data_IF_222986282909
#
_entry.id   IF_222986282909
#
_cell.length_a   1.000
_cell.length_b   1.000
_cell.length_c   1.000
_cell.angle_alpha   90.00
_cell.angle_beta   90.00
_cell.angle_gamma   90.00
#
_symmetry.space_group_name_H-M   'P 1'
#
loop_
_entity.id
_entity.type
_entity.pdbx_description
1 polymer ?
#
# COMPACT_ATOMS: atom_id res chain seq x y z
N UNK A 1 -11.12 0.24 -24.27
CA UNK A 1 -10.03 0.91 -24.53
C UNK A 1 -8.89 1.28 -24.06
N UNK A 2 -8.14 0.48 -24.07
CA UNK A 2 -6.97 0.50 -23.54
C UNK A 2 -5.54 1.19 -24.38
N UNK A 3 -4.98 2.40 -24.08
CA UNK A 3 -4.96 2.94 -25.21
C UNK A 3 -2.82 3.24 -24.25
N UNK A 4 -2.16 2.12 -24.98
CA UNK A 4 -1.15 2.30 -24.90
C UNK A 4 -0.19 2.98 -25.79
N UNK A 5 0.48 4.01 -25.05
CA UNK A 5 1.75 5.01 -25.43
C UNK A 5 2.83 5.28 -24.21
N UNK A 6 3.44 4.19 -24.85
CA UNK A 6 5.09 5.31 -24.40
C UNK A 6 5.87 4.34 -24.29
N UNK A 7 6.70 4.33 -25.55
CA UNK A 7 7.61 3.43 -26.13
C UNK A 7 9.22 3.80 -25.21
N UNK A 8 9.67 2.75 -24.30
CA UNK A 8 10.71 2.89 -23.50
C UNK A 8 11.04 1.57 -23.69
N UNK A 9 12.26 1.01 -24.42
CA UNK A 9 12.82 -0.06 -24.55
C UNK A 9 13.55 -0.19 -23.36
N UNK A 10 13.43 -0.74 -22.22
CA UNK A 10 14.35 -0.95 -21.46
C UNK A 10 15.11 -2.70 -21.60
N UNK A 11 16.33 -2.73 -22.21
CA UNK A 11 17.27 -4.16 -22.05
C UNK A 11 16.85 -4.55 -20.90
N UNK A 12 16.28 -5.59 -20.40
CA UNK A 12 16.67 -6.45 -19.14
C UNK A 12 17.52 -7.75 -19.40
N UNK A 13 18.49 -7.70 -19.15
CA UNK A 13 19.40 -8.84 -18.71
C UNK A 13 18.50 -10.14 -18.13
N UNK A 14 18.06 -11.08 -18.92
CA UNK A 14 17.94 -12.08 -18.47
C UNK A 14 18.91 -13.49 -18.42
N UNK A 15 18.83 -13.76 -16.90
CA UNK A 15 19.23 -14.90 -16.14
C UNK A 15 19.18 -15.90 -16.58
N UNK A 16 19.46 -16.68 -18.27
CA UNK A 16 18.59 -17.92 -17.84
C UNK A 16 18.63 -19.08 -17.00
N UNK A 17 17.23 -19.19 -16.47
CA UNK A 17 17.32 -20.48 -15.42
C UNK A 17 17.34 -21.91 -15.87
N UNK A 18 18.14 -22.06 -14.71
CA UNK A 18 18.60 -23.91 -14.94
C UNK A 18 17.06 -25.00 -15.70
N UNK A 19 17.13 -25.28 -16.48
CA UNK A 19 16.05 -26.71 -16.97
C UNK A 19 15.62 -27.40 -16.06
N UNK A 20 14.36 -27.20 -16.02
CA UNK A 20 13.46 -28.26 -15.05
C UNK A 20 14.18 -30.00 -15.63
N UNK A 21 13.80 -30.60 -14.75
CA UNK A 21 14.15 -32.22 -14.84
C UNK A 21 12.94 -32.85 -15.68
N UNK A 22 13.22 -33.20 -16.94
CA UNK A 22 12.19 -33.91 -17.74
C UNK A 22 11.10 -34.84 -16.94
N UNK A 23 10.05 -34.34 -16.96
CA UNK A 23 8.46 -35.34 -16.96
C UNK A 23 8.76 -36.57 -17.51
N UNK A 24 8.75 -37.31 -17.44
CA UNK A 24 8.46 -38.75 -18.36
C UNK A 24 6.96 -39.12 -19.17
N UNK A 25 7.20 -39.43 -20.50
CA UNK A 25 6.21 -39.09 -21.20
C UNK A 25 4.92 -39.97 -21.12
N UNK A 26 3.90 -39.74 -21.90
CA UNK A 26 2.33 -39.90 -21.81
C UNK A 26 2.71 -41.52 -22.11
N UNK A 27 1.54 -42.33 -21.18
CA UNK A 27 1.50 -43.54 -21.58
C UNK A 27 -0.18 -43.00 -21.56
N UNK A 28 -0.90 -43.39 -22.53
CA UNK A 28 -2.70 -43.23 -22.14
C UNK A 28 -3.30 -44.69 -21.70
N UNK A 29 -3.97 -44.23 -20.85
CA UNK A 29 -4.76 -44.99 -20.21
C UNK A 29 -5.57 -43.99 -19.09
N UNK A 30 -7.06 -44.06 -19.58
CA UNK A 30 -8.10 -43.26 -18.43
C UNK A 30 -8.17 -43.77 -17.21
N UNK A 31 -8.39 -43.12 -16.49
CA UNK A 31 -8.21 -43.44 -15.38
C UNK A 31 -9.39 -43.99 -14.46
N UNK A 32 -9.46 -45.21 -13.98
CA UNK A 32 -10.07 -45.85 -12.97
C UNK A 32 -10.34 -45.93 -12.16
N UNK A 33 -11.30 -44.65 -11.21
CA UNK A 33 -11.67 -45.04 -9.70
C UNK A 33 -10.97 -44.63 -8.79
N UNK A 34 -11.32 -43.44 -8.49
CA UNK A 34 -10.31 -42.31 -7.35
C UNK A 34 -10.78 -42.85 -5.51
N UNK A 35 -11.06 -43.80 -5.59
CA UNK A 35 -11.54 -44.91 -4.28
C UNK A 35 -11.03 -45.88 -3.43
N UNK A 36 -8.90 -45.84 -4.42
CA UNK A 36 -8.35 -46.74 -3.39
C UNK A 36 -7.07 -45.99 -2.63
N UNK A 37 -7.04 -44.52 -2.69
CA UNK A 37 -6.15 -44.14 -2.00
C UNK A 37 -6.00 -43.24 -0.77
N UNK A 38 -7.30 -43.39 0.72
CA UNK A 38 -7.26 -43.22 1.39
C UNK A 38 -6.43 -43.46 2.77
N UNK A 39 -6.23 -44.67 2.48
CA UNK A 39 -4.99 -45.05 3.95
C UNK A 39 -3.88 -45.11 3.52
N UNK A 40 -2.82 -44.46 2.84
CA UNK A 40 -1.52 -43.93 2.87
C UNK A 40 -1.39 -42.95 2.45
N UNK A 41 -2.56 -41.87 2.92
CA UNK A 41 -1.70 -40.34 3.21
C UNK A 41 -2.03 -39.70 4.95
N UNK A 42 -2.73 -40.87 5.60
CA UNK A 42 -3.17 -40.53 6.89
C UNK A 42 -2.22 -39.60 8.10
N UNK A 43 -1.10 -39.74 7.27
CA UNK A 43 0.49 -39.26 8.49
C UNK A 43 0.60 -37.71 8.11
N UNK A 44 0.67 -37.36 6.70
CA UNK A 44 1.61 -36.29 6.09
C UNK A 44 1.10 -34.88 6.09
N UNK A 45 -1.07 -34.48 5.65
CA UNK A 45 -1.39 -33.88 4.98
C UNK A 45 -2.60 -33.73 6.35
N UNK A 46 -2.30 -33.39 7.56
CA UNK A 46 -3.24 -33.35 8.70
C UNK A 46 -4.35 -32.02 8.44
N UNK A 47 -4.09 -30.76 7.60
CA UNK A 47 -4.66 -30.09 7.91
C UNK A 47 -4.60 -29.38 5.82
N UNK A 48 -5.02 -30.45 5.07
CA UNK A 48 -5.46 -30.22 3.70
C UNK A 48 -7.07 -29.88 3.69
N UNK A 49 -7.71 -28.60 3.19
CA UNK A 49 -9.00 -28.90 3.22
C UNK A 49 -9.48 -28.65 2.55
N UNK A 50 -10.97 -29.48 2.17
CA UNK A 50 -11.50 -29.39 0.40
C UNK A 50 -12.57 -29.04 0.76
N UNK A 51 -13.09 -27.95 -0.54
CA UNK A 51 -14.51 -27.81 -0.91
C UNK A 51 -15.03 -28.00 -1.83
N UNK A 52 -16.28 -28.21 -1.86
CA UNK A 52 -16.91 -28.81 -3.15
C UNK A 52 -17.84 -26.91 -3.90
N UNK A 53 -17.63 -26.86 -4.85
CA UNK A 53 -18.63 -25.93 -5.08
C UNK A 53 -19.53 -26.17 -6.18
N UNK A 54 -20.87 -25.59 -5.50
CA UNK A 54 -22.26 -26.39 -6.18
C UNK A 54 -22.92 -24.68 -5.95
N UNK A 55 -23.98 -24.61 -5.69
CA UNK A 55 -24.82 -23.55 -5.35
C UNK A 55 -24.64 -22.72 -4.01
N UNK A 56 -23.56 -23.42 -3.36
CA UNK A 56 -22.63 -23.25 -2.68
C UNK A 56 -21.07 -23.76 -1.92
N UNK A 57 -20.87 -23.06 -1.62
CA UNK A 57 -19.53 -23.50 -1.10
C UNK A 57 -19.74 -24.47 0.02
N UNK A 58 -19.65 -25.71 0.27
CA UNK A 58 -19.55 -26.70 1.08
C UNK A 58 -17.80 -27.22 1.66
N UNK A 59 -17.50 -27.69 2.88
CA UNK A 59 -16.64 -28.24 3.12
C UNK A 59 -16.97 -29.53 2.77
N UNK A 60 -15.68 -30.56 2.42
CA UNK A 60 -15.55 -31.76 2.20
C UNK A 60 -14.96 -32.63 3.62
N UNK A 61 -15.57 -34.09 4.33
CA UNK A 61 -14.65 -34.66 5.24
C UNK A 61 -13.65 -34.95 4.44
N UNK A 62 -12.55 -35.53 4.89
CA UNK A 62 -11.34 -36.12 4.34
C UNK A 62 -11.71 -37.36 3.57
N UNK A 63 -13.03 -38.32 3.87
CA UNK A 63 -13.24 -39.54 3.07
C UNK A 63 -14.13 -39.36 2.50
N UNK A 64 -14.86 -37.66 2.22
CA UNK A 64 -15.69 -37.56 0.81
C UNK A 64 -15.40 -37.44 -1.00
N UNK A 65 -15.71 -38.47 -1.65
CA UNK A 65 -15.90 -38.75 -2.90
C UNK A 65 -15.85 -36.75 -3.40
N UNK A 66 -15.33 -36.44 -3.89
CA UNK A 66 -15.07 -34.93 -4.69
C UNK A 66 -15.66 -34.77 -6.36
N UNK A 67 -16.32 -34.00 -6.41
CA UNK A 67 -16.77 -34.19 -7.88
C UNK A 67 -16.36 -32.90 -8.05
N UNK A 68 -16.13 -32.72 -9.63
CA UNK A 68 -15.75 -31.36 -9.68
C UNK A 68 -16.92 -30.27 -10.17
N UNK A 69 -16.77 -29.14 -10.11
CA UNK A 69 -15.62 -28.42 -9.32
C UNK A 69 -15.35 -28.53 -7.76
N UNK A 70 -13.72 -28.00 -7.09
CA UNK A 70 -13.43 -28.32 -5.90
C UNK A 70 -12.86 -27.40 -5.48
N UNK A 71 -12.23 -27.01 -4.12
CA UNK A 71 -11.69 -26.21 -4.18
C UNK A 71 -10.57 -27.03 -3.14
N UNK A 72 -9.16 -26.50 -2.87
CA UNK A 72 -8.17 -27.06 -2.00
C UNK A 72 -7.54 -25.90 -1.70
N UNK A 73 -7.52 -26.02 -0.10
CA UNK A 73 -6.54 -24.84 0.69
C UNK A 73 -5.76 -25.81 1.70
N UNK A 74 -4.31 -25.65 1.06
CA UNK A 74 -3.10 -26.57 1.97
C UNK A 74 -2.16 -24.99 2.24
N UNK A 75 -1.24 -25.18 2.77
CA UNK A 75 -0.11 -24.45 3.55
C UNK A 75 0.99 -25.06 2.65
N UNK A 76 2.35 -24.17 2.70
CA UNK A 76 3.66 -24.37 1.85
C UNK A 76 4.37 -25.86 1.96
N UNK A 77 4.34 -26.15 3.30
CA UNK A 77 4.55 -27.49 4.07
C UNK A 77 3.93 -28.35 3.40
N UNK A 78 2.71 -28.27 3.38
CA UNK A 78 1.71 -29.37 2.62
C UNK A 78 1.93 -29.63 1.02
N UNK A 79 2.30 -28.08 0.50
CA UNK A 79 2.60 -28.14 -0.96
C UNK A 79 3.96 -28.94 -1.40
N UNK A 80 5.03 -28.54 -0.59
CA UNK A 80 6.17 -29.47 -0.82
C UNK A 80 6.23 -30.76 -0.59
N UNK A 81 5.49 -31.15 -0.16
CA UNK A 81 4.62 -32.65 0.58
C UNK A 81 4.32 -33.25 -0.90
N UNK A 82 3.28 -32.46 -1.08
CA UNK A 82 2.25 -32.87 -2.31
C UNK A 82 2.49 -33.34 -3.23
N UNK A 83 3.47 -32.02 -3.82
CA UNK A 83 5.03 -32.08 -5.00
C UNK A 83 5.66 -33.22 -4.99
N UNK A 84 6.39 -33.52 -4.30
CA UNK A 84 7.13 -35.00 -4.12
C UNK A 84 6.35 -36.28 -3.93
N UNK A 85 4.94 -36.63 -3.40
CA UNK A 85 4.53 -37.55 -3.78
C UNK A 85 3.49 -37.66 -5.19
N UNK A 86 3.96 -37.02 -5.85
CA UNK A 86 3.08 -37.23 -7.21
C UNK A 86 1.27 -37.10 -6.84
N UNK A 87 1.17 -36.53 -6.07
CA UNK A 87 -0.10 -35.76 -5.94
C UNK A 87 -1.39 -36.07 -6.88
N UNK A 88 -2.59 -36.64 -6.19
CA UNK A 88 -3.55 -36.65 -7.30
C UNK A 88 -4.13 -35.35 -8.04
N UNK A 89 -3.46 -34.48 -7.59
CA UNK A 89 -4.02 -33.38 -8.43
C UNK A 89 -3.39 -32.63 -9.42
N UNK A 90 -3.24 -32.97 -10.28
CA UNK A 90 -2.22 -32.60 -11.77
C UNK A 90 -2.48 -30.75 -11.57
N UNK A 91 -1.11 -30.63 -12.10
CA UNK A 91 -0.34 -29.00 -12.03
C UNK A 91 -0.40 -28.78 -10.39
N UNK A 92 -0.39 -29.43 -9.31
CA UNK A 92 -0.50 -28.56 -8.24
C UNK A 92 1.07 -28.51 -7.96
N UNK A 93 2.22 -28.93 -8.32
CA UNK A 93 3.57 -28.03 -8.80
C UNK A 93 3.75 -26.91 -9.46
N UNK A 94 2.54 -26.20 -9.95
CA UNK A 94 2.43 -24.55 -10.68
C UNK A 94 2.26 -23.91 -9.40
N UNK A 95 1.13 -24.60 -8.61
CA UNK A 95 1.14 -23.46 -7.35
C UNK A 95 1.92 -22.74 -6.71
N UNK A 96 2.12 -21.47 -7.27
CA UNK A 96 3.03 -20.74 -6.04
C UNK A 96 3.27 -20.78 -4.97
N UNK A 97 4.52 -20.42 -3.86
CA UNK A 97 4.14 -20.08 -2.64
C UNK A 97 4.15 -19.14 -2.19
N UNK A 98 3.18 -18.71 -1.39
CA UNK A 98 3.24 -17.82 -0.26
C UNK A 98 4.76 -17.06 0.30
N UNK A 99 5.60 -17.85 0.59
CA UNK A 99 6.85 -17.49 0.98
C UNK A 99 7.69 -17.18 -0.17
N UNK A 100 7.28 -17.14 -1.31
CA UNK A 100 8.04 -15.97 -2.34
C UNK A 100 7.02 -14.99 -2.90
N UNK A 101 5.89 -15.31 -2.63
CA UNK A 101 4.77 -14.16 -3.13
C UNK A 101 5.22 -12.52 -2.73
N UNK A 102 5.81 -11.69 -3.99
CA UNK A 102 5.86 -9.84 -3.15
C UNK A 102 5.46 -9.53 -4.22
N UNK A 103 4.33 -9.72 -5.09
CA UNK A 103 3.42 -8.78 -5.48
C UNK A 103 2.10 -9.61 -6.32
N UNK A 104 1.13 -9.38 -6.50
CA UNK A 104 0.02 -9.63 -7.37
C UNK A 104 0.72 -9.50 -8.52
N UNK A 105 0.08 -10.86 -9.30
CA UNK A 105 0.26 -11.35 -10.67
C UNK A 105 -0.49 -12.17 -11.01
N UNK A 106 -0.96 -12.46 -11.91
CA UNK A 106 -1.55 -13.71 -12.93
C UNK A 106 -0.59 -14.16 -14.09
N UNK A 107 -0.50 -15.42 -14.21
CA UNK A 107 0.37 -16.15 -15.14
C UNK A 107 -0.49 -17.37 -16.04
N UNK A 108 -1.17 -16.80 -17.04
CA UNK A 108 -1.85 -17.69 -17.73
C UNK A 108 -1.18 -18.31 -18.53
N UNK A 109 -1.57 -19.81 -18.44
CA UNK A 109 -0.85 -20.81 -19.05
C UNK A 109 -2.06 -21.53 -19.91
N UNK A 110 -1.79 -22.63 -21.07
CA UNK A 110 -2.86 -23.28 -21.56
C UNK A 110 -3.47 -24.23 -21.12
N UNK A 111 -3.37 -24.74 -20.37
CA UNK A 111 -3.88 -25.49 -18.86
C UNK A 111 -4.40 -25.35 -17.68
N UNK A 112 -3.92 -23.99 -17.54
CA UNK A 112 -4.30 -23.71 -16.10
C UNK A 112 -3.74 -22.06 -16.09
N UNK A 113 -4.46 -21.31 -15.05
CA UNK A 113 -3.90 -19.63 -14.21
C UNK A 113 -3.78 -19.72 -12.95
N UNK A 114 -2.24 -19.45 -13.12
CA UNK A 114 -1.48 -18.93 -11.49
C UNK A 114 -1.05 -18.24 -10.82
N UNK A 115 -1.21 -18.07 -9.64
CA UNK A 115 -0.59 -16.31 -9.58
C UNK A 115 -0.48 -16.63 -7.64
N UNK A 116 -0.01 -15.23 -7.90
CA UNK A 116 -0.03 -14.85 -6.38
C UNK A 116 -0.82 -13.55 -5.85
N UNK A 117 -1.22 -13.22 -4.74
CA UNK A 117 -1.90 -12.02 -4.15
C UNK A 117 -0.88 -12.06 -3.14
N UNK A 118 -1.14 -10.56 -2.20
CA UNK A 118 -0.12 -10.38 -1.91
C UNK A 118 -0.65 -9.07 -0.95
N UNK A 119 -1.41 -8.88 0.24
CA UNK A 119 -2.00 -7.60 0.51
C UNK A 119 -1.20 -7.08 1.21
N UNK A 120 -1.44 -5.66 1.71
CA UNK A 120 -0.46 -4.53 2.19
C UNK A 120 -0.95 -5.11 3.61
N UNK A 121 -0.63 -4.82 5.19
CA UNK A 121 -0.47 -4.71 5.88
C UNK A 121 -1.79 -3.31 6.37
N UNK A 122 -2.71 -4.32 7.01
CA UNK A 122 -4.04 -3.27 7.28
C UNK A 122 -4.25 -2.38 8.57
N UNK A 123 -3.39 -3.00 9.39
CA UNK A 123 -2.78 -2.93 11.08
C UNK A 123 -1.33 -2.91 11.59
N UNK A 124 -1.05 -2.10 11.99
CA UNK A 124 0.49 -1.95 12.38
C UNK A 124 0.70 -3.04 13.52
N UNK A 125 1.69 -3.78 12.77
CA UNK A 125 1.96 -5.33 13.68
C UNK A 125 1.42 -6.56 13.18
N UNK A 126 0.08 -6.59 12.29
CA UNK A 126 -0.24 -7.26 11.43
C UNK A 126 0.81 -7.79 10.49
N UNK A 127 1.31 -8.94 10.12
CA UNK A 127 1.51 -9.46 8.56
C UNK A 127 1.07 -9.27 7.17
N UNK A 128 1.37 -9.08 6.56
CA UNK A 128 0.49 -8.78 5.06
C UNK A 128 0.31 -10.46 4.77
N UNK A 129 -0.97 -9.93 4.55
CA UNK A 129 -1.51 -11.87 4.08
C UNK A 129 -1.01 -11.87 2.63
N UNK A 130 -0.42 -12.87 2.19
CA UNK A 130 0.57 -13.60 0.73
C UNK A 130 -0.52 -14.76 0.66
N UNK A 131 -0.81 -15.37 -0.30
CA UNK A 131 -1.19 -16.82 -0.91
C UNK A 131 -1.07 -16.96 -2.06
N UNK A 132 -0.59 -17.80 -2.58
CA UNK A 132 -0.36 -18.27 -4.01
C UNK A 132 -2.11 -19.20 -4.33
N UNK A 133 -2.23 -18.86 -6.00
CA UNK A 133 -3.46 -19.57 -6.17
C UNK A 133 -3.28 -20.20 -7.47
N UNK A 134 -4.05 -21.44 -8.11
CA UNK A 134 -3.88 -22.30 -9.15
C UNK A 134 -5.49 -22.77 -9.57
N UNK A 135 -5.55 -21.97 -11.16
CA UNK A 135 -7.41 -22.30 -11.61
C UNK A 135 -7.21 -22.93 -12.07
N UNK A 136 -7.78 -23.84 -12.70
CA UNK A 136 -8.00 -25.02 -13.57
C UNK A 136 -9.52 -25.17 -14.13
N UNK A 137 -9.93 -25.49 -15.30
CA UNK A 137 -11.88 -25.55 -15.23
C UNK A 137 -12.16 -26.49 -14.33
N UNK A 138 -11.48 -27.58 -13.42
CA UNK A 138 -12.18 -27.99 -12.56
C UNK A 138 -12.15 -28.48 -11.29
N UNK A 139 -10.87 -27.39 -10.96
CA UNK A 139 -10.87 -27.22 -9.56
C UNK A 139 -9.47 -26.12 -9.32
N UNK A 140 -9.83 -25.21 -7.81
CA UNK A 140 -9.04 -24.18 -7.68
C UNK A 140 -7.90 -24.99 -6.42
N UNK A 141 -6.54 -24.44 -6.29
CA UNK A 141 -5.80 -24.81 -5.11
C UNK A 141 -5.37 -23.17 -4.72
N UNK A 142 -5.58 -23.36 -3.48
CA UNK A 142 -5.41 -21.78 -2.69
C UNK A 142 -4.28 -22.44 -1.58
N UNK A 143 -2.89 -21.89 -1.75
CA UNK A 143 -1.97 -22.04 -1.03
C UNK A 143 -1.75 -20.78 0.29
N UNK A 144 -2.07 -20.98 1.22
CA UNK A 144 -1.75 -20.25 2.48
C UNK A 144 -1.35 -20.30 3.98
N UNK A 145 -0.42 -19.77 4.25
CA UNK A 145 0.61 -19.95 5.80
C UNK A 145 0.10 -19.16 6.56
N UNK A 146 -0.74 -18.16 6.16
CA UNK A 146 -1.43 -17.18 7.20
C UNK A 146 -2.62 -17.00 8.14
N UNK A 147 -3.60 -18.48 7.29
CA UNK A 147 -4.86 -18.65 7.58
C UNK A 147 -6.21 -17.82 6.90
N UNK A 148 -5.67 -16.57 6.13
CA UNK A 148 -6.59 -15.60 5.87
C UNK A 148 -7.47 -16.44 4.83
N UNK A 149 -6.98 -16.95 4.30
CA UNK A 149 -7.87 -18.06 3.33
C UNK A 149 -8.47 -18.84 3.70
N UNK A 150 -8.05 -19.48 4.46
CA UNK A 150 -9.12 -20.79 5.20
C UNK A 150 -10.44 -19.99 5.74
N UNK A 151 -10.16 -18.18 6.66
CA UNK A 151 -10.87 -17.65 7.31
C UNK A 151 -12.20 -17.01 6.30
N UNK A 152 -11.28 -16.48 4.68
CA UNK A 152 -12.16 -16.08 3.76
C UNK A 152 -13.32 -17.62 3.33
N UNK A 153 -12.72 -18.32 3.35
CA UNK A 153 -13.58 -19.76 2.55
C UNK A 153 -14.64 -20.42 3.62
N UNK A 154 -14.78 -20.11 4.59
CA UNK A 154 -15.57 -20.18 6.03
C UNK A 154 -16.76 -19.09 5.81
N UNK A 155 -16.28 -18.21 5.62
CA UNK A 155 -16.93 -16.71 5.46
C UNK A 155 -17.98 -17.15 4.02
N UNK A 156 -17.42 -17.61 2.78
CA UNK A 156 -18.19 -17.86 1.84
C UNK A 156 -19.02 -18.83 2.05
N UNK A 157 -18.53 -20.27 2.39
CA UNK A 157 -19.61 -21.39 3.06
C UNK A 157 -21.29 -20.49 3.71
N UNK A 158 -20.55 -19.92 4.74
CA UNK A 158 -21.69 -19.69 5.76
C UNK A 158 -22.51 -18.37 5.03
N UNK A 159 -21.95 -17.38 4.29
CA UNK A 159 -23.09 -16.13 3.41
C UNK A 159 -23.53 -17.04 2.12
N UNK A 160 -22.89 -17.72 2.36
CA UNK A 160 -23.29 -18.59 0.29
C UNK A 160 -23.34 -17.24 -0.77
N UNK A 161 -22.08 -17.03 -0.56
CA UNK A 161 -21.61 -15.42 -1.23
C UNK A 161 -20.91 -16.20 -3.04
N UNK A 162 -21.34 -17.58 -3.23
CA UNK A 162 -21.00 -17.71 -4.83
C UNK A 162 -21.76 -16.88 -5.87
N UNK A 163 -21.34 -16.64 -6.55
CA UNK A 163 -22.03 -15.75 -7.74
C UNK A 163 -22.25 -17.17 -9.05
N UNK A 164 -22.02 -17.96 -8.69
CA UNK A 164 -22.12 -19.12 -9.68
C UNK A 164 -21.62 -20.15 -9.66
N UNK A 165 -21.46 -21.59 -10.24
CA UNK A 165 -21.43 -22.96 -9.81
C UNK A 165 -19.70 -22.86 -10.38
N UNK A 166 -19.13 -22.39 -11.17
CA UNK A 166 -17.60 -22.53 -11.84
C UNK A 166 -16.74 -22.01 -10.99
N UNK A 167 -15.65 -22.18 -11.66
CA UNK A 167 -14.40 -21.20 -10.86
C UNK A 167 -14.55 -19.98 -10.71
N UNK A 168 -14.86 -19.93 -11.90
CA UNK A 168 -14.87 -17.86 -12.27
C UNK A 168 -15.83 -17.20 -10.68
N UNK A 169 -16.85 -17.80 -10.82
CA UNK A 169 -17.92 -17.29 -9.62
C UNK A 169 -17.64 -17.42 -8.56
N UNK A 170 -16.67 -18.98 -8.20
CA UNK A 170 -15.39 -19.12 -6.88
C UNK A 170 -14.85 -18.56 -6.73
N UNK A 171 -13.68 -18.15 -7.53
CA UNK A 171 -12.63 -16.57 -7.18
C UNK A 171 -13.14 -14.97 -7.54
N UNK A 172 -14.46 -14.92 -8.06
CA UNK A 172 -14.95 -13.59 -8.07
C UNK A 172 -15.43 -13.43 -6.66
N UNK A 173 -16.21 -14.68 -5.67
CA UNK A 173 -16.37 -14.36 -4.72
C UNK A 173 -15.94 -14.20 -3.52
N UNK A 174 -14.05 -14.72 -3.82
CA UNK A 174 -12.92 -15.13 -3.06
C UNK A 174 -12.36 -13.30 -3.01
N UNK A 175 -12.26 -12.32 -4.40
CA UNK A 175 -12.15 -11.62 -4.44
C UNK A 175 -12.60 -10.48 -3.80
N UNK A 176 -13.99 -10.56 -4.05
CA UNK A 176 -14.67 -9.58 -3.05
C UNK A 176 -14.63 -9.27 -1.77
N UNK A 177 -14.58 -10.93 -1.21
CA UNK A 177 -14.19 -10.83 0.35
C UNK A 177 -12.65 -10.36 0.89
N UNK A 178 -11.74 -10.19 0.16
CA UNK A 178 -10.77 -10.02 -0.37
C UNK A 178 -10.56 -8.79 -0.22
N UNK A 179 -11.73 -7.59 -1.01
CA UNK A 179 -11.59 -6.45 -0.84
C UNK A 179 -12.56 -5.46 -0.15
N UNK A 180 -13.57 -6.71 0.67
CA UNK A 180 -14.22 -5.89 1.57
C UNK A 180 -14.55 -5.33 2.36
N UNK A 181 -13.19 -4.65 2.92
CA UNK A 181 -12.73 -3.80 4.17
C UNK A 181 -11.79 -2.73 3.18
N UNK A 182 -11.85 -3.07 1.92
CA UNK A 182 -10.74 -1.99 1.89
C UNK A 182 -10.92 -0.40 1.72
N UNK A 183 -12.25 -0.22 1.48
CA UNK A 183 -12.88 1.13 1.07
C UNK A 183 -12.79 1.51 2.87
N UNK A 184 -13.34 1.04 3.84
CA UNK A 184 -13.43 1.31 5.21
C UNK A 184 -11.73 1.85 5.68
N UNK A 185 -10.49 0.74 5.42
CA UNK A 185 -9.05 1.43 5.44
C UNK A 185 -8.77 2.34 4.97
N UNK A 186 -9.16 2.95 3.73
CA UNK A 186 -9.00 3.44 2.56
C UNK A 186 -9.74 4.95 3.60
N UNK A 187 -10.53 5.07 4.36
CA UNK A 187 -11.47 6.05 4.64
C UNK A 187 -10.78 6.65 6.32
N UNK A 188 -10.28 5.24 6.42
CA UNK A 188 -9.47 5.52 8.22
C UNK A 188 -8.18 6.49 7.90
N UNK A 189 -7.39 5.81 6.91
CA UNK A 189 -6.21 6.94 6.71
C UNK A 189 -6.66 8.13 6.02
N UNK A 190 -7.66 8.34 5.28
CA UNK A 190 -8.60 10.31 5.24
C UNK A 190 -8.80 10.64 6.22
N UNK A 191 -9.49 9.87 7.45
CA UNK A 191 -9.77 10.91 8.86
C UNK A 191 -8.28 10.85 9.34
N UNK A 192 -6.75 10.50 9.47
CA UNK A 192 -5.65 10.48 10.08
C UNK A 192 -5.29 11.69 9.44
N UNK A 193 -5.48 11.81 7.98
CA UNK A 193 -4.91 12.88 6.90
C UNK A 193 -5.94 14.14 7.43
N UNK A 194 -7.00 13.89 7.83
CA UNK A 194 -7.77 15.22 8.37
C UNK A 194 -7.44 15.10 9.68
N UNK A 195 -7.31 14.39 10.50
CA UNK A 195 -6.42 15.26 11.57
C UNK A 195 -5.40 15.55 11.67
N UNK A 196 -4.42 15.16 11.09
CA UNK A 196 -2.96 15.81 10.79
C UNK A 196 -3.43 17.55 10.16
N UNK A 197 -4.29 17.54 9.19
CA UNK A 197 -4.35 19.20 8.76
C UNK A 197 -5.22 19.87 10.02
N UNK A 198 -5.86 19.39 11.01
CA UNK A 198 -6.11 20.15 12.22
C UNK A 198 -5.13 20.52 13.23
N UNK A 199 -4.64 19.70 13.41
CA UNK A 199 -2.67 19.58 13.68
C UNK A 199 -2.18 20.61 13.89
N UNK A 200 -1.98 20.68 12.24
CA UNK A 200 -0.98 21.98 11.74
C UNK A 200 -1.58 23.79 12.13
N UNK A 201 -2.80 23.94 12.00
CA UNK A 201 -3.95 24.63 12.44
C UNK A 201 -3.40 25.09 14.63
N UNK A 202 -3.56 23.65 14.75
CA UNK A 202 -3.23 23.81 16.17
C UNK A 202 -1.92 24.10 16.65
N UNK A 203 -0.59 24.37 15.77
CA UNK A 203 0.47 24.74 16.15
C UNK A 203 1.44 23.53 17.24
N UNK A 204 0.78 22.11 16.90
CA UNK A 204 1.81 20.92 17.58
C UNK A 204 2.56 20.16 16.46
N UNK A 205 3.50 20.95 15.99
CA UNK A 205 4.07 20.35 14.96
C UNK A 205 5.49 19.33 15.24
N UNK A 206 5.74 19.15 16.64
CA UNK A 206 6.73 18.09 16.69
C UNK A 206 7.28 16.53 15.85
N UNK A 207 5.66 16.05 16.15
CA UNK A 207 5.88 14.70 15.64
C UNK A 207 5.06 14.68 13.98
N UNK A 208 4.48 15.83 13.40
CA UNK A 208 4.15 15.76 12.43
C UNK A 208 4.94 14.86 11.13
N UNK A 209 5.98 15.38 11.03
CA UNK A 209 6.98 14.75 9.82
C UNK A 209 7.07 13.22 10.05
N UNK A 210 7.32 12.98 10.97
CA UNK A 210 7.66 11.21 10.86
C UNK A 210 6.52 10.09 11.12
N UNK A 211 4.89 10.87 11.46
CA UNK A 211 3.91 10.38 10.83
C UNK A 211 3.36 10.82 9.33
N UNK A 212 3.96 12.01 8.90
CA UNK A 212 2.89 12.13 7.47
C UNK A 212 3.97 11.46 6.63
N UNK A 213 5.49 11.09 7.03
CA UNK A 213 6.07 9.78 5.79
C UNK A 213 5.88 8.70 5.88
N UNK A 214 5.53 7.88 7.32
CA UNK A 214 4.94 6.67 7.73
C UNK A 214 3.45 6.92 6.86
N UNK A 215 2.27 7.76 7.16
CA UNK A 215 1.12 7.55 6.40
C UNK A 215 1.05 7.35 4.82
N UNK A 216 2.19 9.00 4.45
CA UNK A 216 2.49 8.32 2.59
C UNK A 216 3.26 6.94 1.99
N UNK A 217 4.03 6.27 2.83
CA UNK A 217 4.37 5.39 2.62
C UNK A 217 3.52 4.23 2.24
N UNK A 218 2.34 4.20 3.60
CA UNK A 218 0.98 3.44 4.28
C UNK A 218 0.27 3.10 2.80
N UNK A 219 0.24 4.44 1.92
CA UNK A 219 -1.25 5.16 0.80
C UNK A 219 -0.34 4.57 -0.08
N UNK A 220 0.81 4.60 -0.47
CA UNK A 220 1.85 4.55 -1.17
C UNK A 220 1.69 2.87 -1.45
N UNK A 221 1.80 2.19 -0.44
CA UNK A 221 1.54 0.43 -0.96
C UNK A 221 0.30 -0.14 -0.72
N UNK A 222 -0.71 0.85 -0.40
CA UNK A 222 -2.06 0.68 -0.96
C UNK A 222 -1.96 0.98 -2.62
N UNK A 223 -1.78 2.18 -2.63
CA UNK A 223 -1.96 2.62 -4.33
C UNK A 223 -1.06 1.19 -5.34
N UNK A 224 -0.14 0.88 -5.17
CA UNK A 224 0.64 -0.14 -5.86
C UNK A 224 -0.07 -1.25 -5.81
N UNK A 225 -0.29 -2.09 -4.08
CA UNK A 225 -1.47 -3.27 -4.39
C UNK A 225 -2.75 -2.82 -5.41
N UNK A 226 -3.57 -1.91 -5.12
CA UNK A 226 -4.68 -2.03 -6.31
C UNK A 226 -3.99 -1.92 -7.83
N UNK A 227 -3.15 -0.99 -8.75
CA UNK A 227 -2.59 -1.36 -9.59
C UNK A 227 -1.72 -2.35 -9.71
N UNK A 228 -1.19 -3.50 -9.04
CA UNK A 228 -1.31 -4.59 -9.17
C UNK A 228 -2.35 -5.73 -9.50
N UNK A 229 -3.21 -5.30 -8.65
CA UNK A 229 -4.45 -6.14 -8.55
C UNK A 229 -5.47 -6.27 -10.07
N UNK A 230 -5.69 -4.62 -10.19
CA UNK A 230 -6.04 -3.92 -11.60
C UNK A 230 -5.52 -5.21 -12.66
N UNK A 231 -3.96 -4.96 -12.74
CA UNK A 231 -3.12 -5.80 -13.95
C UNK A 231 -3.69 -7.26 -13.53
N UNK A 232 -3.44 -7.74 -12.41
CA UNK A 232 -4.09 -9.08 -12.71
C UNK A 232 -5.79 -9.10 -13.48
N UNK A 233 -6.80 -8.69 -12.63
CA UNK A 233 -8.17 -8.90 -13.22
C UNK A 233 -7.93 -8.75 -14.81
N UNK A 234 -7.29 -7.82 -15.52
CA UNK A 234 -6.86 -7.76 -16.43
C UNK A 234 -6.71 -8.79 -17.57
N UNK A 235 -5.41 -9.69 -16.95
CA UNK A 235 -5.12 -10.79 -17.29
C UNK A 235 -6.47 -11.89 -17.18
N UNK A 236 -7.36 -11.41 -16.25
CA UNK A 236 -8.43 -12.63 -16.52
C UNK A 236 -9.60 -12.15 -17.22
N UNK A 237 -9.87 -10.80 -18.01
CA UNK A 237 -10.84 -10.51 -18.70
C UNK A 237 -9.83 -10.31 -19.76
N UNK A 238 -8.62 -10.61 -20.28
CA UNK A 238 -8.20 -10.89 -21.60
C UNK A 238 -8.97 -12.57 -22.31
N UNK A 239 -8.88 -13.16 -21.28
CA UNK A 239 -9.05 -14.66 -21.38
C UNK A 239 -8.66 -15.39 -22.66
N UNK A 240 -7.32 -14.99 -23.05
CA UNK A 240 -7.15 -15.70 -23.82
C UNK A 240 -7.14 -16.79 -24.63
N UNK A 241 -7.13 -18.11 -23.16
CA UNK A 241 -7.46 -19.13 -23.58
C UNK A 241 -8.83 -20.10 -23.71
N UNK A 242 -9.10 -19.12 -23.37
CA UNK A 242 -11.10 -19.17 -23.03
C UNK A 242 -11.43 -20.10 -22.05
N UNK A 243 -10.79 -19.63 -20.79
CA UNK A 243 -10.76 -20.05 -19.46
C UNK A 243 -12.28 -19.82 -19.07
N UNK A 244 -12.61 -18.73 -19.05
CA UNK A 244 -13.82 -18.17 -18.13
C UNK A 244 -15.15 -18.66 -19.77
N UNK A 245 -16.06 -18.11 -18.66
CA UNK A 245 -17.42 -18.22 -19.84
C UNK A 245 -17.51 -16.79 -20.13
N UNK A 246 -18.92 -16.51 -20.69
CA UNK A 246 -19.43 -14.90 -20.66
C UNK A 246 -19.52 -14.09 -19.32
N UNK A 247 -20.23 -14.92 -18.52
CA UNK A 247 -21.46 -14.67 -17.59
C UNK A 247 -20.04 -14.66 -16.03
N UNK A 248 -19.32 -15.40 -16.00
CA UNK A 248 -17.83 -14.81 -14.99
C UNK A 248 -17.21 -14.02 -15.66
N UNK A 249 -16.91 -14.09 -16.94
CA UNK A 249 -16.16 -12.39 -17.65
C UNK A 249 -16.78 -11.24 -17.01
N UNK A 250 -18.28 -11.53 -17.15
CA UNK A 250 -18.88 -10.19 -16.02
C UNK A 250 -18.75 -10.20 -15.00
N UNK A 251 -18.51 -10.92 -14.17
CA UNK A 251 -18.42 -11.11 -12.78
C UNK A 251 -16.63 -10.48 -12.54
N UNK A 252 -15.80 -10.82 -13.57
CA UNK A 252 -14.30 -9.78 -13.41
C UNK A 252 -14.79 -8.85 -13.92
N UNK A 253 -15.55 -8.02 -14.66
CA UNK A 253 -15.42 -7.04 -14.74
C UNK A 253 -16.23 -5.75 -13.30
N UNK A 254 -17.01 -6.48 -13.03
CA UNK A 254 -17.44 -5.74 -11.37
C UNK A 254 -16.04 -5.59 -10.30
N UNK A 255 -15.39 -6.84 -10.27
CA UNK A 255 -14.20 -6.40 -9.48
C UNK A 255 -13.07 -5.57 -10.22
N UNK A 256 -13.19 -5.57 -11.33
CA UNK A 256 -12.30 -4.55 -12.07
C UNK A 256 -12.54 -3.09 -11.87
N UNK A 257 -14.03 -2.71 -12.27
CA UNK A 257 -15.13 -1.31 -11.57
C UNK A 257 -14.02 -1.39 -9.91
N UNK A 258 -14.76 -2.09 -9.25
CA UNK A 258 -14.41 -2.08 -7.58
C UNK A 258 -12.97 -1.76 -7.88
N UNK A 259 -11.69 -2.04 -7.99
CA UNK A 259 -10.35 -2.20 -8.30
C UNK A 259 -10.05 -0.98 -8.12
N UNK A 260 -10.63 -0.22 -9.55
CA UNK A 260 -10.33 0.88 -10.07
C UNK A 260 -10.49 1.72 -9.51
N UNK A 261 -12.02 2.02 -8.90
CA UNK A 261 -12.39 3.22 -7.50
C UNK A 261 -11.56 2.79 -6.44
N UNK A 262 -11.17 1.54 -5.70
CA UNK A 262 -10.09 1.82 -5.07
C UNK A 262 -8.87 2.45 -5.27
N UNK A 263 -8.27 2.30 -6.26
CA UNK A 263 -7.22 3.01 -6.69
C UNK A 263 -7.11 4.43 -6.74
N UNK A 264 -8.10 4.98 -7.47
CA UNK A 264 -8.62 6.29 -7.64
C UNK A 264 -8.89 6.34 -6.34
N UNK A 265 -9.66 6.47 -5.12
CA UNK A 265 -9.59 6.91 -3.84
C UNK A 265 -8.26 6.84 -3.37
N UNK A 266 -7.14 5.34 -3.33
CA UNK A 266 -5.65 5.86 -3.01
C UNK A 266 -4.96 6.25 -3.70
N UNK A 267 -4.92 6.94 -5.23
CA UNK A 267 -4.78 8.27 -5.95
C UNK A 267 -5.05 9.41 -5.14
N UNK A 268 -5.92 9.38 -5.02
CA UNK A 268 -6.57 10.66 -4.26
C UNK A 268 -5.84 11.15 -2.61
N UNK A 269 -6.09 10.32 -2.23
CA UNK A 269 -4.80 10.14 -0.41
C UNK A 269 -3.73 10.71 -0.60
N UNK A 270 -3.27 10.00 -1.91
CA UNK A 270 -1.73 10.04 -1.88
C UNK A 270 -1.47 12.08 -2.12
N UNK A 271 -2.56 12.39 -3.09
CA UNK A 271 -2.09 13.70 -3.73
C UNK A 271 -2.73 14.86 -2.45
N UNK A 272 -4.06 14.38 -1.38
CA UNK A 272 -3.89 14.72 -0.76
C UNK A 272 -2.62 15.08 0.34
N UNK A 273 -1.90 13.99 0.75
CA UNK A 273 -0.60 13.61 1.66
C UNK A 273 0.21 14.86 1.22
N UNK A 274 0.46 14.93 -0.28
CA UNK A 274 1.44 16.25 -0.86
C UNK A 274 1.04 17.10 -0.51
N UNK A 275 -0.10 17.28 -0.95
CA UNK A 275 -0.80 18.74 -0.52
C UNK A 275 -0.80 19.43 1.24
N UNK A 276 -0.97 18.34 1.96
CA UNK A 276 -0.87 18.44 3.28
C UNK A 276 0.45 18.75 4.30
N UNK A 277 1.76 18.01 3.24
CA UNK A 277 3.11 18.36 3.46
C UNK A 277 3.22 19.95 2.92
N UNK A 278 3.00 20.06 2.04
CA UNK A 278 2.98 21.73 1.71
C UNK A 278 2.27 22.60 2.05
N UNK A 279 1.34 22.35 2.85
CA UNK A 279 0.68 23.30 3.71
C UNK A 279 1.63 23.10 5.11
N UNK A 280 1.81 22.28 5.68
CA UNK A 280 2.60 22.12 6.40
C UNK A 280 4.45 22.53 6.49
N UNK A 281 4.55 22.77 5.39
CA UNK A 281 6.01 23.66 4.87
C UNK A 281 5.62 25.07 5.14
N UNK A 282 4.52 25.38 4.48
CA UNK A 282 4.06 26.81 4.34
C UNK A 282 3.77 27.49 5.77
N UNK A 283 3.31 27.01 6.61
CA UNK A 283 3.60 27.31 8.18
C UNK A 283 4.46 27.55 8.45
N UNK A 284 5.12 26.15 8.87
CA UNK A 284 7.09 26.41 8.79
C UNK A 284 7.58 27.53 8.76
N UNK A 285 7.40 28.05 7.38
CA UNK A 285 7.92 28.88 6.49
C UNK A 285 7.07 30.64 6.99
N UNK A 286 6.07 30.55 7.32
CA UNK A 286 5.55 31.67 7.73
C UNK A 286 5.96 32.31 9.32
N UNK A 287 5.75 30.97 9.91
CA UNK A 287 6.72 31.03 11.63
C UNK A 287 7.88 31.45 11.31
N UNK A 288 8.88 30.71 10.64
CA UNK A 288 10.27 31.35 10.75
C UNK A 288 10.48 32.77 9.61
N UNK A 289 9.56 33.41 8.55
CA UNK A 289 9.55 34.55 8.85
C UNK A 289 9.25 35.89 9.53
N UNK A 290 8.11 34.80 10.29
CA UNK A 290 7.85 36.70 11.97
C UNK A 290 8.88 35.86 12.79
N UNK A 291 9.59 34.68 13.20
CA UNK A 291 11.06 34.70 14.23
C UNK A 291 11.67 36.14 13.48
N UNK A 292 12.36 35.90 11.95
CA UNK A 292 13.28 36.64 11.37
C UNK A 292 12.52 38.51 11.06
N UNK A 293 11.22 38.59 11.43
CA UNK A 293 10.73 39.85 11.53
C UNK A 293 11.26 40.72 12.53
N UNK A 294 10.73 40.04 13.55
CA UNK A 294 10.88 40.17 15.26
C UNK A 294 12.54 40.60 15.25
N UNK A 295 13.10 39.64 14.92
CA UNK A 295 14.91 39.71 15.29
C UNK A 295 14.96 40.84 14.36
N UNK A 296 14.79 41.07 12.92
CA UNK A 296 15.00 42.49 12.25
C UNK A 296 14.74 43.61 13.00
N UNK A 297 13.85 43.69 13.45
CA UNK A 297 13.52 45.21 14.33
C UNK A 297 14.47 45.26 15.66
N UNK A 298 14.37 44.39 16.30
CA UNK A 298 15.16 44.37 17.49
C UNK A 298 16.68 44.30 17.20
N UNK A 299 17.28 43.96 16.34
CA UNK A 299 18.56 44.34 15.69
C UNK A 299 18.42 45.73 15.02
N UNK A 300 17.98 46.38 14.37
CA UNK A 300 17.94 47.61 13.61
C UNK A 300 17.50 48.81 14.51
N UNK A 301 17.02 48.64 15.77
CA UNK A 301 17.10 49.10 16.76
C UNK A 301 17.94 49.39 17.79
N UNK A 302 18.40 48.28 18.17
CA UNK A 302 19.21 48.37 19.07
C UNK A 302 21.40 48.52 18.84
N UNK A 303 21.28 48.07 17.52
CA UNK A 303 22.72 47.99 16.79
C UNK A 303 23.10 49.44 17.12
N UNK A 304 22.46 49.98 16.30
CA UNK A 304 22.53 51.53 16.06
C UNK A 304 22.68 52.43 18.15
N UNK A 305 21.50 52.20 18.80
CA UNK A 305 21.65 52.63 20.12
C UNK A 305 23.34 52.02 20.75
N UNK A 306 23.55 50.84 20.78
CA UNK A 306 24.65 50.00 21.64
C UNK A 306 25.71 51.33 20.59
N UNK A 307 25.89 51.26 19.15
CA UNK A 307 27.02 51.92 18.77
C UNK A 307 27.02 52.85 19.73
N UNK A 308 26.41 54.30 19.72
CA UNK A 308 26.65 54.89 20.61
C UNK A 308 26.55 55.01 21.68
N UNK A 309 26.46 54.17 22.78
CA UNK A 309 26.24 53.90 23.93
C UNK A 309 27.91 53.29 24.46
N UNK A 310 28.06 52.22 22.99
CA UNK A 310 29.55 51.69 23.13
C UNK A 310 31.01 53.28 23.10
N UNK A 311 30.18 54.00 21.97
CA UNK A 311 31.47 54.96 21.88
C UNK A 311 31.86 56.22 22.77
N UNK A 312 30.64 56.93 23.60
CA UNK A 312 30.16 57.18 24.79
C UNK A 312 30.74 56.38 25.83
N UNK A 313 30.53 55.17 26.17
CA UNK A 313 31.29 54.35 27.17
C UNK A 313 32.89 54.16 27.03
N UNK A 314 33.80 54.55 26.16
CA UNK A 314 35.37 54.30 25.98
C UNK A 314 35.69 55.42 26.89
N UNK A 315 37.12 55.13 27.64
CA UNK A 315 37.76 55.77 28.19
C UNK A 315 38.90 56.67 27.63
N UNK A 316 38.77 57.13 26.98
CA UNK A 316 39.55 57.89 26.03
C UNK A 316 39.51 59.54 27.01
N UNK A 317 41.07 59.79 27.05
CA UNK A 317 41.61 60.83 27.89
C UNK A 317 41.30 62.44 27.16
N UNK A 318 40.30 62.55 26.26
CA UNK A 318 40.52 63.19 25.28
C UNK A 318 39.25 63.57 24.14
N UNK A 319 38.34 63.56 24.67
CA UNK A 319 36.28 63.87 24.57
C UNK A 319 36.25 65.13 24.25
N UNK A 320 36.06 66.25 23.48
CA UNK A 320 35.66 67.62 23.75
C UNK A 320 34.27 67.24 24.20
N UNK A 321 33.27 66.38 23.42
CA UNK A 321 31.67 66.49 23.30
C UNK A 321 31.08 65.99 24.67
N UNK A 322 32.04 65.22 25.62
CA UNK A 322 31.56 65.27 27.19
C UNK A 322 31.85 66.49 27.88
N UNK A 323 32.73 67.38 27.51
CA UNK A 323 32.58 69.01 28.06
C UNK A 323 31.83 69.64 28.14
N UNK A 324 31.05 69.42 27.04
CA UNK A 324 29.39 70.22 26.49
C UNK A 324 28.61 70.03 27.59
N UNK A 325 28.11 71.14 28.00
CA UNK A 325 27.11 71.07 28.97
C UNK A 325 25.46 70.50 28.77
N UNK A 326 25.40 70.68 27.21
CA UNK A 326 24.24 69.91 26.88
C UNK A 326 24.60 68.93 25.71
N UNK A 327 26.09 68.47 25.97
CA UNK A 327 26.06 66.72 25.49
C UNK A 327 25.62 65.68 25.70
N UNK A 328 24.82 65.12 26.90
CA UNK A 328 23.99 64.32 27.28
C UNK A 328 22.36 64.80 26.89
N UNK A 329 21.99 65.90 26.76
CA UNK A 329 20.96 65.90 26.28
C UNK A 329 21.02 65.76 24.63
N UNK A 330 21.63 66.08 23.88
CA UNK A 330 21.96 65.73 22.41
C UNK A 330 21.87 64.28 22.19
N UNK A 331 22.98 63.47 22.92
CA UNK A 331 23.11 62.23 22.92
C UNK A 331 21.33 61.35 22.88
N UNK A 332 20.74 61.72 23.90
CA UNK A 332 19.26 61.37 24.42
C UNK A 332 18.25 61.80 23.33
N UNK A 333 18.45 63.11 22.48
CA UNK A 333 17.54 63.38 21.88
C UNK A 333 18.17 62.57 20.28
N UNK A 334 19.76 62.25 20.11
CA UNK A 334 19.96 61.67 19.07
C UNK A 334 19.36 60.11 18.89
N UNK A 335 19.89 59.66 20.09
CA UNK A 335 18.83 58.15 20.62
C UNK A 335 17.34 58.10 20.25
N UNK A 336 16.72 58.94 20.67
CA UNK A 336 15.55 59.09 20.51
C UNK A 336 14.75 58.98 18.99
N UNK A 337 15.59 60.01 18.10
CA UNK A 337 15.76 60.02 16.33
C UNK A 337 15.95 59.01 15.91
N UNK A 338 17.03 58.12 16.26
CA UNK A 338 17.49 57.15 15.73
C UNK A 338 16.05 55.66 15.99
N UNK A 339 15.75 55.50 17.02
CA UNK A 339 14.45 54.92 17.11
C UNK A 339 13.38 55.44 16.27
N UNK A 340 12.93 56.66 16.53
CA UNK A 340 12.47 56.68 15.76
C UNK A 340 12.25 57.14 14.30
N UNK A 341 13.11 57.22 13.85
CA UNK A 341 13.60 57.17 12.20
C UNK A 341 13.15 55.12 11.92
N UNK A 342 13.88 54.64 12.65
CA UNK A 342 14.07 53.20 12.56
C UNK A 342 12.50 52.67 12.35
N UNK A 343 11.54 52.94 13.29
CA UNK A 343 10.20 53.00 13.48
C UNK A 343 9.56 53.48 11.88
N UNK A 344 9.45 54.34 11.92
CA UNK A 344 9.27 54.99 10.86
C UNK A 344 9.52 54.42 9.55
N UNK A 345 10.78 54.00 9.05
CA UNK A 345 11.35 52.81 7.95
C UNK A 345 10.53 51.88 7.94
N UNK A 346 10.73 51.15 8.79
CA UNK A 346 10.35 49.38 9.18
C UNK A 346 8.53 49.56 9.16
N UNK A 347 7.96 50.77 9.14
CA UNK A 347 6.12 50.52 8.91
C UNK A 347 6.31 51.43 7.36
N UNK A 348 6.69 52.14 6.96
CA UNK A 348 7.32 52.10 5.55
C UNK A 348 7.42 51.18 4.90
N UNK A 349 7.72 50.10 4.96
CA UNK A 349 8.64 49.39 4.80
C UNK A 349 7.29 47.82 4.42
N UNK A 350 6.11 47.75 5.14
CA UNK A 350 5.01 47.19 5.69
C UNK A 350 5.81 45.95 6.23
N UNK A 351 7.01 46.13 7.16
CA UNK A 351 7.30 45.17 8.44
C UNK A 351 6.53 44.55 9.62
N UNK A 352 5.37 45.50 9.51
CA UNK A 352 3.75 45.52 10.21
C UNK A 352 2.95 45.20 9.58
#
# INVERSE_FOLDING_TARGET
MCYNKSGFRQYFFVAQPRAPARCPARGTAAPRGISACSDRLGGYCKNMVRYQIGTALTSLSAESSVSTPFVVLLNSQELEHSARLGAQIPLLCHTPSPKTAQLCKAECHSSHICGTITTPRRTRGQAAIAFGYLLTADYAVLCDDSGAAHTMLQRLCREKLLAGPGIGGFFYGFLELLLAKDMHHLQALEDELDAMEDEISGARLEEFSPRMSALRKEISGWSRYYTQLDGLVCEFLENENAYFDSDELRLFHLVEKRVNRLLAQAQSLHEYAVQLRELFQSEIDMRQNHIMKILTIVTTIFLPLSLVAGWYGMNFAYMPELHWQYGYLAVIIASAAVVLISLYIMKKKHFW
#
